data_IF_715686531719
#
_entry.id   IF_715686531719
#
_cell.length_a   1.000
_cell.length_b   1.000
_cell.length_c   1.000
_cell.angle_alpha   90.00
_cell.angle_beta   90.00
_cell.angle_gamma   90.00
#
_symmetry.space_group_name_H-M   'P 1'
#
loop_
_entity.id
_entity.type
_entity.pdbx_description
1 polymer ?
#
# COMPACT_ATOMS: atom_id res chain seq x y z
N UNK A 1 -13.54 10.58 -0.92
CA UNK A 1 -12.93 11.12 0.63
C UNK A 1 -12.23 12.56 0.67
N UNK A 2 -12.37 13.10 2.15
CA UNK A 2 -11.90 14.37 2.05
C UNK A 2 -10.81 13.86 2.93
N UNK A 3 -9.67 14.89 2.56
CA UNK A 3 -8.36 14.48 3.75
C UNK A 3 -8.06 16.22 4.26
N UNK A 4 -8.13 16.31 5.37
CA UNK A 4 -8.09 17.36 6.19
C UNK A 4 -6.74 17.28 7.19
N UNK A 5 -5.64 18.19 6.89
CA UNK A 5 -4.46 18.86 7.22
C UNK A 5 -4.31 20.04 8.09
N UNK A 6 -5.15 20.54 8.42
CA UNK A 6 -5.82 21.40 9.83
C UNK A 6 -5.29 21.06 11.15
N UNK A 7 -4.26 22.02 11.59
CA UNK A 7 -3.41 22.01 12.93
C UNK A 7 -4.76 21.39 13.75
N UNK A 8 -5.89 22.36 13.70
CA UNK A 8 -7.05 22.35 15.11
C UNK A 8 -8.06 21.30 14.65
N UNK A 9 -8.27 20.30 14.95
CA UNK A 9 -9.49 19.33 14.63
C UNK A 9 -10.74 20.23 14.97
N UNK A 10 -11.22 20.29 13.65
CA UNK A 10 -12.58 21.62 13.79
C UNK A 10 -13.70 19.98 13.55
N UNK A 11 -15.11 20.51 13.74
CA UNK A 11 -16.39 19.54 13.30
C UNK A 11 -15.95 19.86 11.99
N UNK A 12 -15.95 18.53 10.99
CA UNK A 12 -16.80 19.12 9.62
C UNK A 12 -17.71 19.16 9.74
N UNK A 13 -17.65 20.17 8.93
CA UNK A 13 -19.39 20.36 8.09
C UNK A 13 -19.78 19.16 7.20
N UNK A 14 -20.95 18.91 7.12
CA UNK A 14 -21.50 17.71 6.74
C UNK A 14 -21.72 18.32 5.23
N UNK A 15 -20.64 16.95 4.25
CA UNK A 15 -20.93 17.26 3.24
C UNK A 15 -22.22 16.97 2.30
N UNK A 16 -22.74 17.80 2.01
CA UNK A 16 -24.31 17.99 0.98
C UNK A 16 -23.96 17.56 -0.47
N UNK A 17 -24.40 16.82 -0.92
CA UNK A 17 -24.74 16.33 -2.15
C UNK A 17 -26.41 15.91 -3.22
N UNK A 18 -27.07 16.94 -3.83
CA UNK A 18 -28.30 16.67 -3.88
C UNK A 18 -29.48 16.52 -3.26
N UNK A 19 -28.57 17.61 -1.87
CA UNK A 19 -29.80 17.65 -0.45
C UNK A 19 -29.14 17.07 0.29
N UNK A 20 -28.78 15.67 0.36
CA UNK A 20 -28.54 14.77 1.27
C UNK A 20 -26.84 15.03 1.81
N UNK A 21 -27.09 15.06 3.04
CA UNK A 21 -26.13 14.52 4.01
C UNK A 21 -25.35 13.42 3.41
N UNK A 22 -23.87 13.54 3.06
CA UNK A 22 -22.93 11.87 2.84
C UNK A 22 -22.75 11.34 4.35
N UNK A 23 -22.92 10.68 4.46
CA UNK A 23 -22.74 9.23 5.66
C UNK A 23 -21.32 9.57 5.58
N UNK A 24 -20.52 10.16 6.87
CA UNK A 24 -19.10 9.58 7.41
C UNK A 24 -19.47 7.98 8.25
N UNK A 25 -18.48 7.03 7.87
CA UNK A 25 -18.30 5.98 8.46
C UNK A 25 -16.46 6.01 8.55
N UNK A 26 -16.73 5.14 9.65
CA UNK A 26 -15.27 4.91 9.98
C UNK A 26 -14.18 3.83 9.62
N UNK A 27 -14.85 3.08 8.52
CA UNK A 27 -14.09 2.80 7.60
C UNK A 27 -15.00 2.20 6.25
N UNK A 28 -14.37 2.19 5.33
CA UNK A 28 -14.55 1.93 4.25
C UNK A 28 -14.04 1.07 3.17
N UNK A 29 -14.37 -0.10 2.30
CA UNK A 29 -13.59 -0.43 1.57
C UNK A 29 -14.05 -0.28 -0.52
N UNK A 30 -12.68 0.10 -0.61
CA UNK A 30 -12.33 0.63 -1.66
C UNK A 30 -11.33 -0.12 -2.65
N UNK A 31 -11.82 -0.69 -3.65
CA UNK A 31 -10.96 -1.46 -4.70
C UNK A 31 -10.20 -2.51 -4.14
N UNK A 32 -10.93 -3.43 -3.11
CA UNK A 32 -10.73 -4.57 -2.28
C UNK A 32 -9.67 -3.75 -1.02
N UNK A 33 -9.31 -2.67 -1.00
CA UNK A 33 -8.83 -2.24 0.18
C UNK A 33 -9.56 -1.73 1.51
N UNK A 34 -8.92 -1.75 2.75
CA UNK A 34 -9.88 -1.23 4.09
C UNK A 34 -9.16 -0.02 3.92
N UNK A 35 -10.20 1.05 4.14
CA UNK A 35 -9.25 3.07 4.16
C UNK A 35 -10.42 2.51 5.49
N UNK A 36 -9.64 3.14 6.91
CA UNK A 36 -9.81 3.67 8.00
C UNK A 36 -10.18 5.01 8.69
N UNK A 37 -11.31 5.50 9.28
CA UNK A 37 -11.00 7.23 9.32
C UNK A 37 -9.49 7.62 9.97
N UNK A 38 -9.17 6.93 10.65
CA UNK A 38 -8.14 7.26 11.74
C UNK A 38 -6.26 6.73 11.15
N UNK A 39 -6.79 6.27 9.34
CA UNK A 39 -5.48 6.17 8.63
C UNK A 39 -5.04 4.70 8.86
N UNK A 40 -5.22 3.88 9.53
CA UNK A 40 -4.82 2.52 10.47
C UNK A 40 -4.83 1.45 9.15
N UNK A 41 -4.07 0.83 9.18
CA UNK A 41 -3.66 -0.31 8.25
C UNK A 41 -4.24 -1.52 8.82
N UNK A 42 -4.29 -1.45 10.33
CA UNK A 42 -4.93 -2.93 11.08
C UNK A 42 -6.07 -3.76 10.25
N UNK A 43 -7.26 -2.88 10.25
CA UNK A 43 -8.26 -3.84 9.39
C UNK A 43 -8.21 -4.24 8.33
N UNK A 44 -7.27 -3.34 7.70
CA UNK A 44 -6.68 -3.70 5.92
C UNK A 44 -5.63 -4.95 6.10
N UNK A 45 -5.07 -5.16 6.93
CA UNK A 45 -4.04 -6.23 7.78
C UNK A 45 -5.03 -7.22 8.02
N UNK A 46 -5.81 -7.10 9.03
CA UNK A 46 -6.56 -8.26 9.51
C UNK A 46 -7.31 -8.63 7.93
N UNK A 47 -7.55 -8.64 7.39
CA UNK A 47 -9.02 -8.80 6.27
C UNK A 47 -7.64 -9.73 5.35
N UNK A 48 -6.60 -9.25 4.94
CA UNK A 48 -5.71 -10.00 4.14
C UNK A 48 -5.29 -11.02 4.75
N UNK A 49 -4.74 -10.84 6.07
CA UNK A 49 -4.34 -12.17 6.85
C UNK A 49 -5.15 -13.39 6.58
N UNK A 50 -6.40 -13.01 7.04
CA UNK A 50 -7.67 -14.18 6.87
C UNK A 50 -7.63 -14.23 5.45
N UNK A 51 -7.70 -14.01 4.79
CA UNK A 51 -7.64 -14.46 3.14
C UNK A 51 -6.23 -15.30 2.86
N UNK A 52 -5.30 -14.91 3.09
CA UNK A 52 -3.76 -15.87 3.12
C UNK A 52 -3.33 -17.07 4.11
N UNK A 53 -4.58 -16.72 5.12
CA UNK A 53 -5.12 -18.19 5.87
C UNK A 53 -5.64 -19.52 4.98
N UNK A 54 -6.81 -18.89 4.83
CA UNK A 54 -7.80 -19.48 3.85
C UNK A 54 -6.77 -19.98 2.98
N UNK A 55 -6.00 -19.43 1.85
CA UNK A 55 -5.38 -20.09 1.04
C UNK A 55 -4.00 -21.21 1.41
N UNK A 56 -3.44 -20.67 2.60
CA UNK A 56 -2.27 -21.46 3.30
C UNK A 56 -2.81 -23.09 3.65
N UNK A 57 -4.52 -22.84 4.05
CA UNK A 57 -5.10 -24.41 4.11
C UNK A 57 -4.61 -25.18 2.55
N UNK A 58 -5.16 -25.00 1.23
CA UNK A 58 -4.91 -25.19 0.29
C UNK A 58 -3.44 -25.79 -0.13
N UNK A 59 -2.78 -24.63 0.34
CA UNK A 59 -0.70 -25.04 0.20
C UNK A 59 -0.52 -26.12 1.06
N UNK A 60 -1.11 -26.33 2.11
CA UNK A 60 -0.82 -28.19 2.98
C UNK A 60 -1.39 -28.69 2.60
N UNK A 61 -2.63 -28.56 1.81
CA UNK A 61 -3.27 -29.65 1.05
C UNK A 61 -2.58 -30.37 -0.02
N UNK A 62 -1.99 -29.44 -1.00
CA UNK A 62 -0.70 -29.88 -2.25
C UNK A 62 0.06 -30.14 -1.73
N UNK A 63 0.95 -29.91 -0.27
CA UNK A 63 2.11 -30.44 0.45
C UNK A 63 1.66 -31.81 0.41
N UNK A 64 0.95 -32.22 1.13
CA UNK A 64 0.05 -33.38 1.50
C UNK A 64 -0.39 -34.38 0.50
N UNK A 65 -0.58 -33.93 -0.99
CA UNK A 65 -0.31 -34.62 -1.53
C UNK A 65 0.71 -34.66 -2.78
N UNK A 66 2.27 -34.86 -2.27
CA UNK A 66 3.02 -34.52 -2.70
C UNK A 66 3.56 -33.84 -3.84
N UNK A 67 3.16 -32.99 -4.18
CA UNK A 67 3.81 -32.31 -4.92
C UNK A 67 4.96 -31.35 -4.78
N UNK A 68 5.48 -31.71 -6.09
CA UNK A 68 6.78 -30.75 -6.01
C UNK A 68 6.80 -29.53 -5.57
N UNK A 69 8.20 -29.04 -4.99
CA UNK A 69 8.46 -27.47 -4.29
C UNK A 69 8.27 -26.44 -5.84
N UNK A 70 8.47 -26.63 -6.83
CA UNK A 70 7.99 -25.85 -7.48
C UNK A 70 6.52 -25.16 -8.21
N UNK A 71 6.06 -26.35 -8.32
CA UNK A 71 4.75 -26.45 -8.44
C UNK A 71 3.94 -25.59 -7.16
N UNK A 72 4.56 -26.16 -5.54
CA UNK A 72 4.06 -25.23 -4.78
C UNK A 72 4.31 -23.25 -4.52
N UNK A 73 5.20 -23.55 -5.49
CA UNK A 73 5.48 -21.83 -5.05
C UNK A 73 5.34 -21.36 -6.17
N UNK A 74 5.11 -21.98 -7.07
CA UNK A 74 3.92 -21.37 -8.25
C UNK A 74 2.41 -21.06 -7.76
N UNK A 75 1.76 -21.98 -7.08
CA UNK A 75 0.46 -21.86 -6.37
C UNK A 75 0.74 -20.58 -4.74
N UNK A 76 1.79 -20.31 -4.28
CA UNK A 76 2.11 -19.50 -3.25
C UNK A 76 2.11 -17.98 -3.89
N UNK A 77 2.73 -17.71 -5.30
CA UNK A 77 2.67 -16.55 -5.99
C UNK A 77 1.92 -16.50 -6.69
N UNK A 78 1.05 -17.70 -7.31
CA UNK A 78 -0.55 -16.72 -7.87
C UNK A 78 -1.72 -16.92 -6.89
N UNK A 79 -1.50 -17.14 -5.48
CA UNK A 79 -2.72 -16.88 -4.88
C UNK A 79 -2.55 -16.67 -3.06
N UNK A 80 -1.31 -16.50 -2.84
CA UNK A 80 -1.18 -15.86 -1.51
C UNK A 80 -0.08 -14.37 -1.25
N UNK A 81 1.16 -14.56 -2.28
CA UNK A 81 1.78 -13.71 -2.82
C UNK A 81 0.66 -12.33 -3.02
N UNK A 82 0.08 -12.67 -4.46
CA UNK A 82 -0.69 -11.70 -5.31
C UNK A 82 -1.98 -11.22 -4.14
N UNK A 83 -2.32 -11.91 -3.04
CA UNK A 83 -3.36 -11.47 -2.10
C UNK A 83 -2.58 -10.09 -1.30
N UNK A 84 -1.05 -10.82 -0.92
CA UNK A 84 -0.17 -9.95 0.17
C UNK A 84 0.44 -8.83 -0.91
N UNK A 85 0.74 -8.77 -1.68
CA UNK A 85 1.14 -7.62 -2.96
C UNK A 85 0.11 -6.45 -3.40
N UNK A 86 -1.13 -7.16 -3.52
CA UNK A 86 -2.50 -6.34 -3.74
C UNK A 86 -2.35 -5.16 -3.30
N UNK A 87 -1.94 -3.81 -4.03
CA UNK A 87 -1.91 -2.42 -3.59
C UNK A 87 -0.74 -2.05 -1.98
N UNK A 88 -0.09 -2.87 -2.32
CA UNK A 88 1.20 -3.00 -1.28
C UNK A 88 1.98 -1.62 -1.15
N UNK A 89 2.07 -1.13 -2.26
CA UNK A 89 2.60 0.11 -1.90
C UNK A 89 1.92 1.31 -1.09
N UNK A 90 0.35 1.39 -1.03
CA UNK A 90 -0.70 2.07 -0.97
C UNK A 90 -0.33 2.19 0.76
N UNK A 91 -0.86 0.98 1.50
CA UNK A 91 -0.56 0.74 2.67
C UNK A 91 0.26 -0.16 3.55
N UNK A 92 1.36 -0.65 3.15
CA UNK A 92 2.15 -1.38 3.97
C UNK A 92 3.44 -0.90 4.77
N UNK A 93 3.70 0.45 3.64
CA UNK A 93 4.51 1.76 4.49
C UNK A 93 4.14 2.14 5.74
N UNK A 94 2.82 2.60 5.77
CA UNK A 94 2.33 2.90 7.25
C UNK A 94 1.63 1.98 7.90
N UNK A 95 2.01 0.32 7.32
CA UNK A 95 1.58 -0.45 8.58
C UNK A 95 2.31 0.07 10.42
N UNK A 96 2.07 -0.79 11.48
CA UNK A 96 2.18 -0.90 12.76
C UNK A 96 3.32 -2.11 12.20
N UNK A 97 4.24 -1.92 13.66
CA UNK A 97 5.34 -3.40 13.48
C UNK A 97 4.29 -4.75 13.73
N UNK A 98 3.46 -4.78 14.39
CA UNK A 98 2.36 -5.99 14.81
C UNK A 98 1.93 -6.20 13.20
N UNK A 99 1.82 -5.70 12.60
CA UNK A 99 0.92 -5.98 11.29
C UNK A 99 1.92 -6.50 10.39
N UNK A 100 3.17 -5.64 10.26
CA UNK A 100 4.25 -6.44 9.25
C UNK A 100 4.50 -7.68 10.12
N UNK A 101 4.75 -7.73 11.51
CA UNK A 101 5.32 -9.02 11.86
C UNK A 101 4.27 -10.24 11.75
N UNK A 102 2.78 -9.58 11.32
CA UNK A 102 2.11 -10.75 11.18
C UNK A 102 1.69 -11.23 10.01
N UNK A 103 1.81 -10.51 8.91
CA UNK A 103 1.84 -10.56 7.42
C UNK A 103 3.55 -11.64 7.06
N UNK A 104 4.45 -11.53 7.66
CA UNK A 104 5.42 -12.21 8.08
C UNK A 104 5.72 -13.60 8.57
N UNK A 105 4.68 -13.84 9.60
CA UNK A 105 4.48 -15.12 9.48
C UNK A 105 3.86 -15.82 9.18
N UNK A 106 2.94 -15.22 7.65
CA UNK A 106 2.37 -16.25 6.74
C UNK A 106 3.60 -16.57 5.95
N UNK A 107 4.46 -15.47 4.99
CA UNK A 107 5.29 -15.77 4.80
C UNK A 107 5.92 -16.79 4.96
N UNK A 108 6.56 -17.04 6.35
CA UNK A 108 7.60 -17.90 6.98
C UNK A 108 7.06 -19.33 7.36
N UNK A 109 5.06 -18.89 7.13
CA UNK A 109 4.57 -20.86 6.95
C UNK A 109 4.52 -21.16 5.46
N UNK A 110 4.37 -20.19 4.84
CA UNK A 110 4.55 -20.71 3.54
C UNK A 110 5.97 -21.25 3.19
N UNK A 111 7.06 -20.60 3.54
CA UNK A 111 8.36 -20.94 3.26
C UNK A 111 8.71 -22.32 3.53
N UNK A 112 7.92 -22.66 5.44
CA UNK A 112 8.25 -24.16 6.13
C UNK A 112 7.64 -25.34 5.14
N UNK A 113 6.22 -24.61 4.47
CA UNK A 113 5.05 -25.95 4.09
C UNK A 113 6.10 -26.08 2.48
N UNK A 114 6.48 -25.33 2.18
CA UNK A 114 6.72 -25.21 0.37
C UNK A 114 8.21 -25.72 0.75
N UNK A 115 9.07 -25.92 1.37
CA UNK A 115 10.51 -26.15 1.81
C UNK A 115 11.71 -25.27 0.69
N UNK A 116 11.42 -24.26 0.78
CA UNK A 116 12.30 -22.74 -0.36
C UNK A 116 12.32 -21.90 0.00
N UNK A 117 13.50 -20.90 0.00
CA UNK A 117 13.37 -19.38 0.84
C UNK A 117 12.23 -18.29 -0.11
N UNK A 118 11.36 -18.09 0.63
CA UNK A 118 10.42 -17.01 0.05
C UNK A 118 10.87 -15.48 0.51
N UNK A 119 11.28 -14.42 -0.23
CA UNK A 119 11.13 -13.18 -0.58
C UNK A 119 10.26 -12.60 0.75
N UNK A 120 11.04 -11.92 1.70
CA UNK A 120 10.43 -11.24 2.91
C UNK A 120 9.12 -10.57 2.58
N UNK A 121 8.06 -9.82 3.38
CA UNK A 121 7.02 -9.00 3.28
C UNK A 121 7.98 -7.60 2.49
N UNK A 122 8.90 -7.29 3.31
CA UNK A 122 9.75 -6.34 3.35
C UNK A 122 9.92 -6.11 1.73
N UNK A 123 10.87 -7.42 1.09
CA UNK A 123 11.17 -7.29 0.01
C UNK A 123 10.16 -7.56 -1.47
N UNK A 124 9.45 -7.99 -0.56
CA UNK A 124 8.08 -7.68 -1.81
C UNK A 124 7.77 -6.84 -1.93
N UNK A 125 7.55 -5.99 -0.72
CA UNK A 125 6.72 -4.26 -1.04
C UNK A 125 7.80 -3.45 -1.24
N UNK A 126 9.55 -3.72 -1.51
CA UNK A 126 10.41 -2.85 -1.88
C UNK A 126 10.50 -3.08 -3.45
N UNK A 127 10.03 -4.20 -3.88
CA UNK A 127 10.19 -4.80 -5.51
C UNK A 127 9.15 -4.20 -5.82
N UNK A 128 7.49 -4.10 -4.88
CA UNK A 128 6.78 -2.93 -6.35
C UNK A 128 7.15 -2.14 -6.24
N UNK A 129 7.56 -0.93 -4.72
CA UNK A 129 7.81 0.09 -4.83
C UNK A 129 8.79 0.74 -6.05
N UNK A 130 10.13 -0.35 -6.25
CA UNK A 130 10.85 0.03 -7.56
C UNK A 130 10.24 -0.49 -8.83
N UNK A 131 9.67 -1.20 -8.82
CA UNK A 131 8.71 -1.42 -10.19
C UNK A 131 7.55 -0.51 -10.23
N UNK A 132 6.82 0.61 -9.28
CA UNK A 132 6.01 1.45 -9.20
C UNK A 132 6.96 2.57 -9.37
N UNK A 133 7.98 2.98 -8.91
CA UNK A 133 9.09 4.25 -9.25
C UNK A 133 9.55 3.93 -11.10
N UNK A 134 9.71 2.69 -11.41
CA UNK A 134 10.15 2.52 -13.00
C UNK A 134 9.22 2.83 -13.81
N UNK A 135 8.08 2.56 -13.42
CA UNK A 135 6.52 2.61 -14.36
C UNK A 135 6.26 4.08 -14.56
N UNK A 136 6.62 5.12 -13.09
CA UNK A 136 6.41 6.65 -13.27
C UNK A 136 7.51 7.13 -13.99
N UNK A 137 8.18 6.68 -14.13
CA UNK A 137 9.79 7.06 -14.51
C UNK A 137 10.19 7.02 -16.29
N UNK A 138 9.32 5.77 -16.42
CA UNK A 138 9.57 5.42 -17.94
C UNK A 138 8.46 6.21 -18.59
N UNK A 139 7.05 6.51 -18.12
CA UNK A 139 6.06 7.26 -18.14
C UNK A 139 5.90 8.46 -17.93
N UNK A 140 6.46 9.05 -19.31
CA UNK A 140 6.53 11.18 -19.35
C UNK A 140 5.22 11.47 -19.45
N UNK A 141 3.79 10.87 -19.01
CA UNK A 141 2.68 11.47 -19.23
C UNK A 141 2.15 11.59 -17.59
N UNK A 142 2.66 10.98 -16.99
CA UNK A 142 2.81 10.28 -15.44
C UNK A 142 2.36 11.97 -14.36
N UNK A 143 1.55 12.32 -13.94
CA UNK A 143 1.59 13.40 -13.66
C UNK A 143 2.64 13.41 -12.29
N UNK A 144 2.89 12.58 -11.44
CA UNK A 144 4.56 12.38 -10.61
C UNK A 144 5.68 12.29 -11.81
N UNK A 145 6.08 12.10 -12.76
CA UNK A 145 7.23 11.99 -13.45
C UNK A 145 7.68 12.98 -13.36
N UNK A 146 7.70 14.53 -13.20
CA UNK A 146 8.57 15.37 -12.82
C UNK A 146 8.95 15.21 -11.68
N UNK A 147 8.53 14.30 -10.84
CA UNK A 147 9.46 14.30 -8.99
C UNK A 147 10.03 12.94 -8.90
N UNK A 148 10.50 12.29 -10.36
CA UNK A 148 11.60 11.91 -10.49
C UNK A 148 12.74 11.91 -11.63
N UNK A 149 12.57 13.70 -11.42
CA UNK A 149 13.64 14.00 -12.26
C UNK A 149 14.93 14.47 -11.59
N UNK A 150 16.07 14.28 -11.81
CA UNK A 150 17.13 14.90 -10.64
C UNK A 150 17.41 16.23 -10.98
N UNK A 151 17.89 16.97 -9.20
CA UNK A 151 17.83 18.31 -9.13
C UNK A 151 19.01 18.53 -10.05
N UNK A 152 19.92 19.70 -10.53
CA UNK A 152 20.99 19.97 -11.18
C UNK A 152 22.14 19.50 -10.70
N UNK A 153 22.36 19.02 -8.86
CA UNK A 153 23.38 18.84 -8.38
C UNK A 153 23.49 16.85 -8.81
N UNK A 154 22.63 16.63 -9.13
CA UNK A 154 22.53 14.71 -9.85
C UNK A 154 22.29 14.01 -8.81
N UNK A 155 22.28 14.53 -7.45
CA UNK A 155 22.69 14.09 -5.61
C UNK A 155 20.93 13.57 -5.45
N UNK A 156 19.69 14.29 -5.93
CA UNK A 156 18.41 14.28 -5.36
C UNK A 156 17.46 14.41 -6.64
N UNK A 157 16.12 13.44 -6.58
CA UNK A 157 14.91 14.04 -7.00
C UNK A 157 14.64 15.44 -6.65
N UNK A 158 13.08 15.54 -7.57
CA UNK A 158 12.64 16.29 -6.87
C UNK A 158 11.68 16.34 -5.98
N UNK A 159 11.49 16.99 -4.88
CA UNK A 159 10.71 16.72 -3.60
C UNK A 159 9.28 17.67 -4.27
N UNK A 160 8.05 17.30 -3.72
CA UNK A 160 7.12 17.62 -3.34
C UNK A 160 7.30 19.20 -2.53
N UNK A 161 7.31 20.11 -3.63
CA UNK A 161 7.47 21.44 -2.16
C UNK A 161 6.50 21.21 -1.07
N UNK A 162 7.00 21.53 -0.11
CA UNK A 162 6.56 21.66 1.23
C UNK A 162 6.87 22.87 2.18
N UNK A 163 5.97 23.44 2.92
CA UNK A 163 6.22 24.53 3.95
C UNK A 163 6.90 23.87 4.98
N UNK A 164 6.83 23.03 4.92
CA UNK A 164 7.15 21.97 6.34
C UNK A 164 7.52 20.34 6.31
N UNK A 165 8.09 20.33 7.22
CA UNK A 165 8.58 18.80 7.11
C UNK A 165 7.67 17.85 7.12
N UNK A 166 6.83 18.31 8.01
CA UNK A 166 5.52 17.50 8.53
C UNK A 166 5.01 17.40 7.19
N UNK A 167 4.58 18.11 6.70
CA UNK A 167 3.59 18.47 5.43
C UNK A 167 4.54 17.53 3.79
N UNK A 168 6.04 17.66 3.77
CA UNK A 168 6.88 17.04 3.09
C UNK A 168 6.88 15.32 3.37
N UNK A 169 6.29 14.66 4.76
CA UNK A 169 6.52 13.75 5.26
C UNK A 169 5.03 13.10 5.04
N UNK A 170 4.18 13.73 5.13
CA UNK A 170 2.33 13.40 4.25
C UNK A 170 2.35 12.67 2.83
N UNK A 171 1.34 12.09 2.47
CA UNK A 171 1.08 11.11 1.98
C UNK A 171 0.41 11.91 0.70
N UNK A 172 0.10 13.18 0.84
CA UNK A 172 -1.00 14.23 0.25
C UNK A 172 -0.17 14.88 -0.64
N UNK A 173 -0.48 15.36 -1.64
CA UNK A 173 0.22 16.46 -2.95
C UNK A 173 -1.16 17.23 -2.55
N UNK A 174 -0.57 18.80 -2.75
CA UNK A 174 -1.39 20.07 -3.29
C UNK A 174 -0.32 20.40 -5.04
N UNK A 175 -1.10 20.17 -6.01
CA UNK A 175 -0.43 21.19 -6.88
C UNK A 175 -0.16 22.38 -6.38
N UNK A 176 1.30 22.76 -6.24
CA UNK A 176 1.11 24.68 -6.64
C UNK A 176 0.69 25.28 -7.40
N UNK A 177 -0.80 25.49 -7.76
CA UNK A 177 -1.35 26.29 -8.44
C UNK A 177 -0.29 27.59 -8.93
N UNK A 178 -0.01 27.45 -10.22
CA UNK A 178 0.87 28.72 -10.94
C UNK A 178 -0.17 30.10 -10.30
N UNK A 179 0.66 30.76 -9.17
CA UNK A 179 0.11 32.18 -9.29
C UNK A 179 0.25 33.07 -10.65
N UNK A 180 -0.37 32.96 -11.34
CA UNK A 180 -0.48 33.76 -12.03
C UNK A 180 -0.65 35.45 -11.43
N UNK A 181 0.50 36.32 -10.88
CA UNK A 181 -0.01 37.81 -11.13
C UNK A 181 -0.86 38.28 -11.81
N UNK A 182 -1.70 39.04 -12.02
CA UNK A 182 -1.95 40.28 -12.83
C UNK A 182 -2.60 40.89 -11.78
#
# INVERSE_FOLDING_TARGET
>A
MVVDFRRTQSDHSPLIIDGSSVEIVKSTKFLGVHLADNLTWSLNTSSITKKAQQRLYFLRRLRKAHLLPPILTMFYRGTIESILSSCITAWFGNCTVSDRKTLQRIVRTDEKIIGVSLPSIMDIYTTHCILKAHSIVDDHTHPSHTLFTLLPSGKRFRSIRAATSRLCNSFSHKPSGSSTNI
#
